data_IF_922896530840
#
_entry.id   IF_922896530840
#
_cell.length_a   1.000
_cell.length_b   1.000
_cell.length_c   1.000
_cell.angle_alpha   90.00
_cell.angle_beta   90.00
_cell.angle_gamma   90.00
#
_symmetry.space_group_name_H-M   'P 1'
#
loop_
_entity.id
_entity.type
_entity.pdbx_description
1 polymer ?
#
# COMPACT_ATOMS: atom_id res chain seq x y z
N UNK A 1 -3.53 -3.07 9.71
CA UNK A 1 -2.59 -3.43 8.83
C UNK A 1 -1.18 -3.25 9.60
N UNK A 2 -0.25 -4.05 8.86
CA UNK A 2 1.20 -4.20 9.17
C UNK A 2 2.20 -4.09 8.38
N UNK A 3 3.14 -3.41 8.44
CA UNK A 3 4.55 -3.28 7.42
C UNK A 3 5.38 -3.85 7.90
N UNK A 4 5.58 -5.72 6.84
CA UNK A 4 6.45 -6.40 6.97
C UNK A 4 7.84 -6.27 6.41
N UNK A 5 8.09 -4.89 5.79
CA UNK A 5 9.37 -4.65 5.19
C UNK A 5 9.98 -4.64 6.73
N UNK A 6 11.28 -4.26 6.72
CA UNK A 6 11.99 -3.84 7.82
C UNK A 6 12.26 -2.45 7.85
N UNK A 7 12.01 -2.02 8.89
CA UNK A 7 12.00 -0.27 9.16
C UNK A 7 13.11 0.40 8.91
N UNK A 8 14.26 -0.67 9.20
CA UNK A 8 16.01 -0.23 9.30
C UNK A 8 15.97 0.37 7.65
N UNK A 9 16.61 1.21 7.82
CA UNK A 9 16.58 2.00 5.73
C UNK A 9 17.81 0.58 5.03
N UNK A 10 18.73 0.01 5.43
CA UNK A 10 19.65 -0.25 5.24
C UNK A 10 19.19 -1.53 5.04
N UNK A 11 18.22 -2.12 5.25
CA UNK A 11 17.11 -3.58 5.17
C UNK A 11 16.01 -3.82 3.94
N UNK A 12 16.11 -2.40 3.70
CA UNK A 12 14.99 -2.37 2.53
C UNK A 12 15.44 -1.49 1.24
N UNK A 13 14.67 -1.44 0.27
CA UNK A 13 14.87 -0.60 -0.76
C UNK A 13 13.75 0.37 -0.69
N UNK A 14 13.00 1.27 -1.91
CA UNK A 14 11.64 1.74 -1.60
C UNK A 14 10.57 1.04 -1.57
N UNK A 15 10.70 -0.37 -1.69
CA UNK A 15 9.43 -1.17 -1.65
C UNK A 15 9.10 -1.43 -0.20
N UNK A 16 8.10 -1.29 -0.12
CA UNK A 16 7.39 -1.79 1.01
C UNK A 16 5.83 -2.59 0.77
N UNK A 17 5.75 -3.60 1.73
CA UNK A 17 4.68 -4.94 2.19
C UNK A 17 3.98 -4.48 2.70
N UNK A 18 2.78 -4.50 2.78
CA UNK A 18 1.81 -3.91 4.03
C UNK A 18 1.06 -5.64 3.88
N UNK A 19 1.10 -6.36 5.25
CA UNK A 19 0.01 -7.12 5.59
C UNK A 19 -1.17 -7.00 6.21
N UNK A 20 -2.32 -7.28 5.20
CA UNK A 20 -3.74 -6.96 5.68
C UNK A 20 -4.10 -8.07 6.76
N UNK A 21 -4.34 -7.87 7.66
CA UNK A 21 -5.16 -8.69 8.50
C UNK A 21 -6.45 -9.23 8.19
N UNK A 22 -6.90 -9.55 7.13
CA UNK A 22 -7.94 -10.38 6.57
C UNK A 22 -8.55 -9.51 5.63
N UNK A 23 -9.43 -9.65 4.72
CA UNK A 23 -10.14 -8.67 3.92
C UNK A 23 -9.66 -8.01 2.79
N UNK A 24 -8.27 -8.05 3.20
CA UNK A 24 -6.83 -7.03 2.16
C UNK A 24 -7.50 -7.27 0.75
N UNK A 25 -8.15 -8.30 0.42
CA UNK A 25 -8.61 -7.84 -1.41
C UNK A 25 -9.52 -7.12 -1.62
N UNK A 26 -10.09 -6.51 -1.22
CA UNK A 26 -11.58 -5.51 -1.00
C UNK A 26 -10.80 -4.14 -0.93
N UNK A 27 -9.75 -3.75 -0.15
CA UNK A 27 -8.97 -2.88 -0.21
C UNK A 27 -8.04 -2.82 -1.30
N UNK A 28 -7.63 -4.28 -1.83
CA UNK A 28 -6.55 -3.82 -3.27
C UNK A 28 -7.18 -3.64 -4.02
N UNK A 29 -8.22 -4.07 -4.42
CA UNK A 29 -9.95 -3.33 -5.42
C UNK A 29 -9.92 -2.61 -5.39
N UNK A 30 -10.42 -1.58 -4.03
CA UNK A 30 -10.56 -0.87 -4.23
C UNK A 30 -9.38 0.76 -4.52
N UNK A 31 -8.09 0.20 -4.29
CA UNK A 31 -6.90 1.23 -4.25
C UNK A 31 -6.94 1.10 -5.85
N UNK A 32 -6.89 -0.28 -6.50
CA UNK A 32 -6.76 -0.39 -8.00
C UNK A 32 -7.26 0.70 -8.51
N UNK A 33 -8.96 0.55 -8.52
CA UNK A 33 -9.94 1.17 -9.34
C UNK A 33 -10.13 3.00 -8.54
N UNK A 34 -9.15 3.53 -7.78
CA UNK A 34 -8.72 4.62 -7.88
C UNK A 34 -7.36 5.00 -8.20
N UNK A 35 -7.08 3.93 -9.06
CA UNK A 35 -5.66 4.68 -9.93
C UNK A 35 -4.24 3.99 -9.03
N UNK A 36 -4.55 3.88 -7.87
CA UNK A 36 -3.25 3.08 -7.11
C UNK A 36 -2.87 1.73 -7.87
N UNK A 37 -2.14 1.88 -8.43
CA UNK A 37 -1.10 0.41 -8.92
C UNK A 37 -0.02 -0.38 -8.06
N UNK A 38 -1.09 -1.42 -7.18
CA UNK A 38 -0.17 -1.91 -6.46
C UNK A 38 0.22 -3.68 -7.14
N UNK A 39 0.63 -4.54 -6.11
CA UNK A 39 1.26 -5.49 -6.69
C UNK A 39 0.63 -6.83 -5.29
N UNK A 40 -0.89 -7.24 -5.27
CA UNK A 40 -1.11 -8.71 -4.52
C UNK A 40 -0.28 -9.74 -4.08
N UNK A 41 -0.22 -10.11 -3.30
CA UNK A 41 0.32 -11.16 -2.90
C UNK A 41 -0.54 -12.34 -1.77
N UNK A 42 -0.87 -13.39 -2.49
CA UNK A 42 -1.83 -14.12 -1.32
C UNK A 42 -1.02 -14.81 -0.23
N UNK A 43 -1.45 -14.08 1.25
CA UNK A 43 -2.78 -14.60 1.47
C UNK A 43 -3.46 -12.93 1.24
N UNK A 44 -2.75 -12.26 2.37
CA UNK A 44 -3.10 -10.57 2.29
C UNK A 44 -2.02 -9.97 2.18
N UNK A 45 -1.01 -9.85 1.30
CA UNK A 45 -0.28 -8.91 1.32
C UNK A 45 -0.60 -7.84 -0.10
N UNK A 46 -0.03 -6.51 0.60
CA UNK A 46 0.10 -5.87 -0.52
C UNK A 46 0.96 -4.85 -0.62
N UNK A 47 1.82 -5.36 -1.99
CA UNK A 47 3.51 -4.74 -2.33
C UNK A 47 3.28 -2.91 -3.09
N UNK A 48 4.00 -1.79 -2.88
CA UNK A 48 4.11 -0.57 -3.17
C UNK A 48 5.59 -0.68 -3.54
N UNK A 49 5.86 0.26 -4.56
CA UNK A 49 7.35 0.69 -4.70
C UNK A 49 7.36 2.04 -5.32
N UNK A 50 7.14 2.95 -4.60
CA UNK A 50 7.57 4.30 -4.75
C UNK A 50 9.32 4.64 -5.18
N UNK A 51 9.02 4.77 -6.89
CA UNK A 51 10.33 4.28 -7.08
C UNK A 51 11.19 6.12 -7.23
N UNK A 52 11.72 6.29 -6.74
CA UNK A 52 12.54 7.71 -6.57
C UNK A 52 12.67 8.26 -7.71
N UNK A 53 12.85 8.14 -9.05
CA UNK A 53 13.29 8.62 -10.16
C UNK A 53 11.35 9.24 -10.96
N UNK A 54 10.70 8.76 -10.46
CA UNK A 54 9.49 9.11 -10.88
C UNK A 54 8.17 9.52 -9.78
N UNK A 55 8.41 8.78 -8.64
CA UNK A 55 7.38 9.03 -7.92
C UNK A 55 7.65 10.47 -6.79
N UNK A 56 6.89 11.37 -7.03
CA UNK A 56 7.03 11.75 -5.85
C UNK A 56 6.99 12.28 -4.20
N UNK A 57 7.18 13.28 -3.25
CA UNK A 57 6.39 13.07 -2.18
C UNK A 57 4.68 13.40 -2.14
N UNK A 58 4.33 14.04 -3.16
CA UNK A 58 2.98 13.98 -3.14
C UNK A 58 2.29 12.87 -3.27
N UNK A 59 3.00 12.31 -4.36
CA UNK A 59 2.16 11.09 -4.82
C UNK A 59 2.14 10.00 -3.41
N UNK A 60 3.10 9.81 -3.05
CA UNK A 60 3.35 9.48 -1.44
C UNK A 60 1.76 10.11 -0.32
N UNK A 61 1.59 11.08 -0.52
CA UNK A 61 0.47 11.64 0.53
C UNK A 61 -0.39 11.26 -0.08
N UNK A 62 -0.98 11.44 -0.89
CA UNK A 62 -2.16 11.08 -1.48
C UNK A 62 -2.47 9.64 -2.00
N UNK A 63 -1.11 8.57 -1.94
CA UNK A 63 -1.51 7.25 -1.66
C UNK A 63 -2.14 7.22 -0.16
N UNK A 64 -1.77 7.97 0.70
CA UNK A 64 -1.45 7.86 2.26
C UNK A 64 -3.44 8.15 2.28
N UNK A 65 -3.64 9.47 1.60
CA UNK A 65 -5.21 9.99 2.08
C UNK A 65 -5.87 8.85 0.90
N UNK A 66 -5.54 7.95 0.05
CA UNK A 66 -6.38 7.30 -0.77
C UNK A 66 -6.59 5.96 0.11
N UNK A 67 -5.71 5.26 1.00
CA UNK A 67 -4.92 4.16 1.34
C UNK A 67 -6.06 4.88 2.95
N UNK A 68 -6.40 5.85 3.28
CA UNK A 68 -7.26 5.65 4.66
C UNK A 68 -8.90 5.88 4.49
N UNK A 69 -8.92 6.27 3.15
CA UNK A 69 -10.31 6.48 2.76
C UNK A 69 -10.66 5.20 2.63
N UNK A 70 -10.55 4.64 1.51
CA UNK A 70 -10.43 2.79 1.15
C UNK A 70 -10.55 2.14 3.13
N UNK A 71 -9.87 2.53 4.22
CA UNK A 71 -9.98 1.38 5.47
C UNK A 71 -11.26 1.98 5.66
N UNK A 72 -11.61 3.34 6.05
CA UNK A 72 -12.67 4.01 6.00
C UNK A 72 -14.03 3.28 5.62
N UNK A 73 -14.04 3.47 4.51
CA UNK A 73 -15.03 3.37 3.32
C UNK A 73 -15.75 1.56 3.58
N UNK A 74 -14.66 0.59 4.00
CA UNK A 74 -14.91 -0.81 3.95
C UNK A 74 -15.06 -1.36 5.00
N UNK A 75 -14.64 -0.26 6.45
CA UNK A 75 -14.94 -0.78 7.49
C UNK A 75 -15.92 -0.21 7.90
N UNK A 76 -17.14 0.53 7.46
CA UNK A 76 -18.60 0.94 7.62
C UNK A 76 -19.46 0.08 7.73
#
# INVERSE_FOLDING_TARGET
FEVITPAEPDQRACQLSVYLHGEGRNLFDWLMKNGVITDWREPNVIRLAPVPLYCSFEDMYDFGQLLKKGILELHS
#
